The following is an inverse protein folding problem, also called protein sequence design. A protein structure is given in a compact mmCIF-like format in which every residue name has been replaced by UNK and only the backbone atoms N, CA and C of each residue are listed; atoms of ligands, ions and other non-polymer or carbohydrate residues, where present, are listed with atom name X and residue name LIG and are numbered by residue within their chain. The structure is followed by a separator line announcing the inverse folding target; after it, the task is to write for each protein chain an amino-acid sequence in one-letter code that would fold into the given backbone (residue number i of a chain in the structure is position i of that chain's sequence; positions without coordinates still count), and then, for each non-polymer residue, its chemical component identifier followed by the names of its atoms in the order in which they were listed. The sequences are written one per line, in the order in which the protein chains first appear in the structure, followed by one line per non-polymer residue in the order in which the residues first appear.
data_IF_306391318844
#
_entry.id   IF_306391318844
#
_cell.length_a   1.000
_cell.length_b   1.000
_cell.length_c   1.000
_cell.angle_alpha   90.00
_cell.angle_beta   90.00
_cell.angle_gamma   90.00
#
_symmetry.space_group_name_H-M   'P 1'
#
loop_
_entity.id
_entity.type
_entity.pdbx_description
1 polymer ?
#
# COMPACT_ATOMS: atom_id res chain seq x y z
N UNK A 1 -30.66 3.72 10.93
CA UNK A 1 -30.77 2.18 11.51
C UNK A 1 -30.30 1.52 10.27
N UNK A 2 -31.60 1.07 9.69
CA UNK A 2 -31.13 0.58 8.44
C UNK A 2 -30.21 1.33 7.04
N UNK A 3 -30.25 2.45 7.40
CA UNK A 3 -28.43 2.62 6.57
C UNK A 3 -27.22 2.33 6.88
N UNK A 4 -26.97 2.38 8.09
CA UNK A 4 -25.56 2.02 8.50
C UNK A 4 -25.93 -0.23 8.93
N UNK A 5 -26.47 -0.12 9.44
CA UNK A 5 -26.89 -2.18 8.82
C UNK A 5 -26.28 -2.20 7.65
N UNK A 6 -26.95 -1.90 6.38
CA UNK A 6 -26.68 -2.15 4.94
C UNK A 6 -25.23 -1.92 4.74
N UNK A 7 -24.87 -0.36 4.99
CA UNK A 7 -23.50 -0.61 5.12
C UNK A 7 -22.34 -1.50 6.14
N UNK A 8 -22.46 -1.87 7.18
CA UNK A 8 -21.59 -2.66 7.62
C UNK A 8 -21.56 -4.24 6.72
N UNK A 9 -23.02 -4.85 6.24
CA UNK A 9 -22.78 -5.96 5.39
C UNK A 9 -22.88 -5.92 4.19
N UNK A 10 -22.67 -5.02 3.76
CA UNK A 10 -21.92 -4.39 2.37
C UNK A 10 -20.54 -4.53 2.23
N UNK A 11 -19.78 -3.46 3.51
CA UNK A 11 -18.16 -3.93 3.70
C UNK A 11 -17.93 -4.93 3.93
N UNK A 12 -18.71 -6.31 4.50
CA UNK A 12 -18.25 -7.52 5.38
C UNK A 12 -18.48 -8.27 3.91
N UNK A 13 -19.44 -8.29 3.26
CA UNK A 13 -19.46 -8.93 1.76
C UNK A 13 -18.71 -9.20 1.07
N UNK A 14 -18.10 -7.66 0.84
CA UNK A 14 -16.93 -7.53 0.48
C UNK A 14 -16.07 -8.10 0.34
N UNK A 15 -15.68 -7.82 1.64
CA UNK A 15 -13.96 -8.22 3.01
C UNK A 15 -14.17 -9.99 2.00
N UNK A 16 -15.32 -10.63 2.29
CA UNK A 16 -15.35 -12.19 2.12
C UNK A 16 -15.04 -12.48 0.66
N UNK A 17 -15.67 -11.55 -0.56
CA UNK A 17 -15.37 -12.24 -1.48
C UNK A 17 -14.18 -11.67 -2.30
N UNK A 18 -13.48 -10.46 -1.45
CA UNK A 18 -11.89 -10.52 -1.68
C UNK A 18 -11.23 -11.08 -1.41
N UNK A 19 -11.46 -11.54 -0.05
CA UNK A 19 -10.21 -12.54 0.48
C UNK A 19 -10.47 -13.86 -0.28
N UNK A 20 -11.58 -14.57 -0.95
CA UNK A 20 -11.55 -15.55 -1.12
C UNK A 20 -10.72 -15.42 -2.77
N UNK A 21 -10.45 -14.30 -3.92
CA UNK A 21 -9.74 -14.11 -4.41
C UNK A 21 -8.86 -13.99 -4.67
N UNK A 22 -7.87 -13.78 -2.84
CA UNK A 22 -6.67 -13.33 -2.91
C UNK A 22 -6.52 -11.95 -3.08
N UNK A 23 -7.29 -10.95 -2.77
CA UNK A 23 -6.85 -9.61 -2.72
C UNK A 23 -7.15 -9.06 -1.22
N UNK A 24 -5.92 -9.55 -0.60
CA UNK A 24 -5.69 -9.48 0.63
C UNK A 24 -5.83 -8.52 1.68
N UNK A 25 -5.20 -7.08 1.12
CA UNK A 25 -5.00 -6.02 1.80
C UNK A 25 -6.36 -5.04 1.25
N UNK A 26 -6.78 -5.45 0.41
CA UNK A 26 -8.33 -4.69 0.43
C UNK A 26 -9.34 -5.55 1.40
N UNK A 27 -9.46 -7.07 1.37
CA UNK A 27 -10.24 -7.30 2.55
C UNK A 27 -10.16 -7.12 3.52
N UNK A 28 -8.80 -7.14 4.08
CA UNK A 28 -8.46 -6.44 5.39
C UNK A 28 -8.52 -5.46 5.62
N UNK A 29 -8.49 -4.17 4.80
CA UNK A 29 -9.49 -2.99 5.19
C UNK A 29 -10.36 -2.87 5.31
N UNK A 30 -11.69 -3.88 4.10
CA UNK A 30 -12.80 -4.01 4.28
C UNK A 30 -13.40 -4.77 5.67
N UNK A 31 -12.99 -5.55 6.25
CA UNK A 31 -13.09 -6.31 7.46
C UNK A 31 -12.92 -5.26 8.15
N UNK A 32 -12.03 -4.44 8.47
CA UNK A 32 -11.18 -3.23 9.54
C UNK A 32 -12.77 -2.48 9.46
N UNK A 33 -12.82 -1.72 8.09
CA UNK A 33 -13.87 -0.78 8.01
C UNK A 33 -15.59 -1.43 8.45
N UNK A 34 -15.65 -2.60 8.11
CA UNK A 34 -16.82 -3.36 8.46
C UNK A 34 -17.51 -4.02 10.07
N UNK A 35 -16.55 -4.10 10.47
CA UNK A 35 -16.04 -4.90 11.65
C UNK A 35 -16.30 -3.08 12.98
N UNK A 36 -15.61 -2.15 12.61
CA UNK A 36 -16.50 -1.13 12.97
C UNK A 36 -17.55 -0.61 12.91
N UNK A 37 -18.23 -0.61 11.43
CA UNK A 37 -19.67 -0.33 11.59
C UNK A 37 -20.56 -1.65 12.52
N UNK A 38 -19.85 -2.58 11.92
CA UNK A 38 -21.13 -3.57 13.00
C UNK A 38 -21.31 -3.42 14.44
N UNK A 39 -19.58 -2.83 15.02
CA UNK A 39 -19.28 -2.38 16.56
C UNK A 39 -20.13 -1.11 16.54
N UNK A 40 -20.68 -0.20 15.71
CA UNK A 40 -21.35 0.78 16.49
C UNK A 40 -22.94 0.35 16.12
N UNK A 41 -23.15 -0.10 15.98
CA UNK A 41 -24.93 -0.71 15.13
C UNK A 41 -24.91 -1.85 16.74
N UNK A 42 -23.97 -2.72 16.82
CA UNK A 42 -24.20 -3.90 17.96
C UNK A 42 -24.37 -2.72 19.61
N UNK A 43 -23.75 -1.20 19.77
CA UNK A 43 -23.68 -0.96 20.51
C UNK A 43 -24.64 0.13 20.77
N UNK A 44 -25.64 0.28 19.48
CA UNK A 44 -26.59 1.05 19.74
C UNK A 44 -28.19 -0.06 20.16
N UNK A 45 -28.40 -1.12 19.58
CA UNK A 45 -28.94 -2.62 20.02
C UNK A 45 -29.72 -2.59 20.86
N UNK A 46 -30.69 -2.45 21.17
CA UNK A 46 -31.65 -2.75 22.43
C UNK A 46 -31.75 -4.09 22.50
N UNK A 47 -32.38 -4.87 21.67
CA UNK A 47 -32.72 -5.84 21.75
C UNK A 47 -31.77 -7.12 22.24
N UNK A 48 -31.72 -8.04 22.96
CA UNK A 48 -30.77 -8.69 23.54
C UNK A 48 -29.90 -10.12 22.46
N UNK A 49 -31.37 -10.40 21.89
CA UNK A 49 -30.77 -11.44 21.40
C UNK A 49 -30.22 -11.26 19.70
N UNK A 50 -30.25 -10.02 18.96
CA UNK A 50 -30.19 -9.13 18.28
C UNK A 50 -28.39 -8.91 18.74
N UNK A 51 -28.37 -7.89 19.83
CA UNK A 51 -26.93 -7.89 20.49
C UNK A 51 -26.04 -8.93 20.40
N UNK A 52 -26.65 -9.83 20.63
CA UNK A 52 -25.37 -11.29 20.62
C UNK A 52 -25.20 -11.58 20.04
N UNK A 53 -26.29 -12.09 18.73
CA UNK A 53 -25.99 -12.07 17.71
C UNK A 53 -24.99 -10.97 16.47
N UNK A 54 -25.18 -9.76 17.05
CA UNK A 54 -24.20 -9.03 16.37
C UNK A 54 -22.41 -9.20 17.00
N UNK A 55 -22.40 -9.55 18.22
CA UNK A 55 -21.13 -9.57 19.06
C UNK A 55 -20.19 -11.21 18.62
N UNK A 56 -21.44 -12.25 18.25
CA UNK A 56 -21.15 -13.78 17.84
C UNK A 56 -20.56 -13.11 16.42
N UNK A 57 -21.05 -12.07 15.04
CA UNK A 57 -20.78 -12.21 14.16
C UNK A 57 -19.09 -11.12 14.03
N UNK A 58 -19.36 -10.21 15.01
CA UNK A 58 -18.01 -9.48 15.49
C UNK A 58 -17.02 -10.33 15.24
N UNK A 59 -16.93 -11.36 16.64
CA UNK A 59 -16.22 -12.51 17.31
C UNK A 59 -15.00 -13.40 15.74
N UNK A 60 -16.49 -13.36 15.02
CA UNK A 60 -16.03 -13.99 13.71
C UNK A 60 -15.43 -13.38 12.44
N UNK A 61 -15.61 -12.25 12.46
CA UNK A 61 -15.11 -11.26 11.42
C UNK A 61 -13.28 -10.96 12.21
N UNK A 62 -13.61 -10.48 13.33
CA UNK A 62 -12.40 -10.33 13.74
C UNK A 62 -11.43 -10.86 14.11
N UNK A 63 -11.75 -12.21 14.18
CA UNK A 63 -10.94 -13.55 14.18
C UNK A 63 -10.30 -14.09 12.44
N UNK A 64 -11.28 -13.71 11.67
CA UNK A 64 -10.85 -13.45 9.84
C UNK A 64 -9.69 -12.52 9.80
N UNK A 65 -10.11 -11.38 10.24
CA UNK A 65 -9.33 -10.37 9.83
C UNK A 65 -7.33 -10.50 10.53
N UNK A 66 -7.61 -10.81 11.67
CA UNK A 66 -6.41 -11.03 12.29
C UNK A 66 -5.50 -11.95 11.62
N UNK A 67 -6.17 -13.30 11.09
CA UNK A 67 -5.45 -14.41 9.70
C UNK A 67 -5.06 -13.43 8.75
N UNK A 68 -5.36 -12.69 8.07
CA UNK A 68 -5.87 -12.39 6.56
C UNK A 68 -4.03 -11.39 7.44
N UNK A 69 -4.39 -10.65 8.47
CA UNK A 69 -3.57 -9.04 8.81
C UNK A 69 -1.82 -10.30 9.36
N UNK A 70 -2.46 -11.26 9.90
CA UNK A 70 -0.99 -12.24 10.18
C UNK A 70 -0.27 -12.86 8.59
N UNK A 71 -1.14 -13.09 7.81
CA UNK A 71 -0.83 -13.47 6.26
C UNK A 71 0.05 -12.08 5.22
N UNK A 72 -0.26 -11.25 5.58
CA UNK A 72 0.19 -9.93 5.16
C UNK A 72 1.47 -9.59 5.66
N UNK A 73 1.37 -9.57 6.96
CA UNK A 73 2.43 -9.70 7.76
C UNK A 73 3.86 -10.73 7.76
N UNK A 74 3.46 -12.01 7.14
CA UNK A 74 4.60 -12.65 6.71
C UNK A 74 5.04 -12.62 5.24
N UNK A 75 4.28 -11.63 4.23
CA UNK A 75 4.28 -11.32 3.32
C UNK A 75 5.98 -10.43 3.79
N UNK A 76 5.84 -9.77 4.45
CA UNK A 76 6.91 -8.64 5.11
C UNK A 76 8.18 -9.60 5.48
N UNK A 77 7.92 -10.80 5.86
CA UNK A 77 9.34 -11.08 6.58
C UNK A 77 10.07 -12.30 6.33
N UNK A 78 9.25 -12.71 5.71
CA UNK A 78 9.81 -14.42 4.95
C UNK A 78 10.06 -14.05 3.50
N UNK A 79 11.27 -14.71 2.87
CA UNK A 79 11.78 -14.61 1.63
C UNK A 79 12.79 -15.28 1.34
N UNK A 80 12.89 -15.90 -0.07
CA UNK A 80 14.31 -15.83 -0.61
C UNK A 80 14.89 -14.47 -1.65
N UNK A 81 16.23 -14.93 -0.90
CA UNK A 81 16.74 -13.71 -2.03
C UNK A 81 16.62 -13.54 -3.22
N UNK A 82 15.85 -12.83 -4.25
CA UNK A 82 15.72 -12.61 -5.89
C UNK A 82 16.79 -12.01 -6.30
N UNK A 83 16.85 -10.71 -5.84
CA UNK A 83 18.47 -9.78 -6.76
C UNK A 83 18.60 -8.87 -5.61
N UNK A 84 20.37 -8.54 -5.78
CA UNK A 84 20.38 -7.68 -4.91
C UNK A 84 20.95 -6.58 -5.65
N UNK A 85 20.98 -5.08 -5.63
CA UNK A 85 21.29 -3.94 -6.47
C UNK A 85 21.94 -3.00 -5.40
N UNK A 86 23.05 -2.79 -5.62
CA UNK A 86 23.75 -1.85 -4.81
C UNK A 86 24.10 -0.41 -5.78
N UNK A 87 23.51 0.68 -5.48
CA UNK A 87 23.69 1.72 -6.04
C UNK A 87 24.61 2.97 -5.24
N UNK A 88 25.77 3.10 -5.89
CA UNK A 88 26.58 4.09 -5.58
C UNK A 88 26.56 5.54 -5.21
N UNK A 89 27.00 6.52 -5.17
CA UNK A 89 26.73 7.63 -4.72
C UNK A 89 27.30 8.39 -5.83
N UNK A 90 26.60 9.13 -6.45
CA UNK A 90 26.25 9.76 -7.77
C UNK A 90 26.01 9.21 -9.13
N UNK A 91 25.48 8.18 -9.18
CA UNK A 91 25.40 7.03 -9.98
C UNK A 91 23.90 7.30 -10.69
N UNK A 92 24.04 7.37 -11.89
CA UNK A 92 22.89 7.15 -13.01
C UNK A 92 21.75 5.82 -13.34
N UNK A 93 20.48 5.97 -14.01
CA UNK A 93 20.72 4.78 -14.41
C UNK A 93 19.16 3.79 -13.64
N UNK A 94 19.36 4.30 -12.48
CA UNK A 94 18.61 3.68 -11.13
C UNK A 94 16.90 4.08 -11.23
N UNK A 95 16.65 4.81 -12.37
CA UNK A 95 15.11 5.50 -12.02
C UNK A 95 14.24 4.01 -12.15
N UNK A 96 12.59 4.30 -11.42
CA UNK A 96 12.39 3.05 -10.85
C UNK A 96 12.22 1.88 -12.16
N UNK A 97 12.05 2.23 -12.84
CA UNK A 97 11.87 1.38 -13.73
C UNK A 97 12.98 0.20 -13.98
N UNK A 98 13.88 0.20 -13.67
CA UNK A 98 15.52 -0.50 -13.38
C UNK A 98 15.29 -1.23 -12.14
N UNK A 99 14.35 -0.77 -10.94
CA UNK A 99 14.28 -0.93 -9.41
C UNK A 99 12.80 -1.82 -9.71
N UNK A 100 12.25 -2.04 -10.10
CA UNK A 100 10.80 -2.59 -9.90
C UNK A 100 10.49 -3.11 -11.38
N UNK A 101 11.27 -2.92 -12.35
CA UNK A 101 9.77 -3.17 -13.65
C UNK A 101 10.27 -4.41 -13.87
N UNK A 102 10.95 -5.58 -13.54
CA UNK A 102 11.47 -6.69 -13.65
C UNK A 102 10.01 -7.54 -12.72
N UNK A 103 9.85 -7.00 -11.83
CA UNK A 103 8.99 -7.94 -11.10
C UNK A 103 7.70 -7.07 -11.21
N UNK A 104 7.14 -6.60 -11.83
CA UNK A 104 6.04 -5.68 -12.36
C UNK A 104 5.34 -6.17 -13.74
N UNK A 105 4.18 -7.49 -13.49
CA UNK A 105 3.55 -8.21 -14.14
C UNK A 105 1.90 -8.19 -14.59
N UNK A 106 1.42 -8.90 -14.92
CA UNK A 106 -0.16 -9.30 -14.95
C UNK A 106 -0.36 -9.80 -13.42
N UNK A 107 0.31 -10.29 -12.57
CA UNK A 107 -0.27 -11.43 -11.36
C UNK A 107 -0.24 -9.92 -10.34
N UNK A 108 0.05 -8.92 -10.51
CA UNK A 108 0.25 -7.92 -9.46
C UNK A 108 -1.38 -7.47 -9.47
N UNK A 109 -1.99 -7.68 -7.94
CA UNK A 109 -3.57 -6.93 -7.95
C UNK A 109 -3.69 -6.22 -7.02
N UNK A 110 -2.25 -5.94 -6.31
CA UNK A 110 -2.31 -4.99 -5.00
C UNK A 110 -0.86 -5.17 -4.93
N UNK A 111 -0.60 -3.38 -4.02
CA UNK A 111 0.61 -3.10 -4.02
C UNK A 111 0.78 -2.68 -2.53
N UNK A 112 1.38 -2.82 -1.51
CA UNK A 112 1.85 -2.11 -0.23
C UNK A 112 2.89 -1.56 -0.29
N UNK A 113 3.07 -0.16 0.12
CA UNK A 113 4.11 0.88 -0.19
C UNK A 113 4.33 0.93 1.42
N UNK A 114 5.43 0.99 2.19
CA UNK A 114 5.68 1.34 3.65
C UNK A 114 6.87 2.46 3.10
N UNK A 115 7.11 3.85 3.29
CA UNK A 115 8.08 5.13 3.35
C UNK A 115 7.36 6.05 4.23
N UNK A 116 8.23 5.75 4.87
CA UNK A 116 8.30 6.80 6.03
C UNK A 116 7.93 8.42 5.74
N UNK A 117 8.57 8.55 4.82
CA UNK A 117 8.75 9.93 4.30
C UNK A 117 8.25 9.99 3.02
N UNK A 118 7.02 10.51 3.29
CA UNK A 118 6.21 10.74 1.74
C UNK A 118 5.28 12.12 2.52
N UNK A 119 6.26 13.20 2.73
CA UNK A 119 5.75 14.65 3.47
C UNK A 119 5.93 15.90 2.37
N UNK A 120 7.50 16.07 1.77
CA UNK A 120 7.69 16.91 1.26
C UNK A 120 7.07 17.18 -0.74
N UNK A 121 6.87 18.12 -1.19
CA UNK A 121 6.63 17.91 -2.70
C UNK A 121 7.30 16.97 -3.28
N UNK A 122 8.85 16.93 -3.29
CA UNK A 122 9.66 15.98 -4.19
C UNK A 122 9.33 14.32 -3.76
N UNK A 123 8.96 14.25 -2.51
CA UNK A 123 8.59 12.91 -2.04
C UNK A 123 7.42 12.38 -2.60
N UNK A 124 6.45 13.40 -2.26
CA UNK A 124 4.80 12.97 -2.76
C UNK A 124 5.47 12.52 -4.65
N UNK A 125 6.00 13.78 -5.10
CA UNK A 125 6.65 13.16 -6.67
C UNK A 125 7.10 11.78 -6.90
N UNK A 126 8.00 11.26 -5.90
CA UNK A 126 8.80 10.13 -6.40
C UNK A 126 7.48 9.20 -5.74
N UNK A 127 6.39 8.67 -4.98
CA UNK A 127 5.24 8.32 -5.20
C UNK A 127 4.85 7.99 -6.09
N UNK A 128 4.51 9.85 -6.69
CA UNK A 128 3.45 9.49 -8.03
C UNK A 128 4.17 8.94 -8.96
N UNK A 129 5.45 9.15 -9.20
CA UNK A 129 6.50 8.25 -10.48
C UNK A 129 6.23 6.51 -10.23
N UNK A 130 6.49 6.16 -8.85
CA UNK A 130 6.15 4.82 -8.79
C UNK A 130 4.59 4.35 -9.09
N UNK A 131 3.85 4.80 -8.79
CA UNK A 131 2.58 4.78 -9.33
C UNK A 131 2.27 5.08 -10.78
N UNK A 132 2.73 6.02 -11.00
CA UNK A 132 2.69 5.44 -12.67
C UNK A 132 3.10 4.75 -13.04
N UNK A 133 4.67 4.25 -13.10
CA UNK A 133 5.20 2.54 -13.44
C UNK A 133 4.33 1.64 -13.18
N UNK A 134 3.39 1.45 -11.74
CA UNK A 134 3.02 -0.09 -11.08
C UNK A 134 1.68 -0.15 -12.26
N UNK A 135 0.90 0.99 -12.84
CA UNK A 135 -0.17 1.42 -13.30
C UNK A 135 -0.14 1.23 -14.60
N UNK A 136 1.16 1.49 -15.25
CA UNK A 136 1.43 0.68 -16.59
C UNK A 136 1.42 -0.37 -16.98
N UNK A 137 2.22 -0.79 -16.08
CA UNK A 137 2.73 -2.35 -15.92
C UNK A 137 2.02 -3.26 -15.43
N UNK A 138 1.55 -3.15 -14.27
CA UNK A 138 0.56 -4.47 -13.70
C UNK A 138 -0.70 -3.86 -14.21
N UNK A 139 -1.45 -4.51 -15.59
CA UNK A 139 -2.65 -5.02 -15.81
C UNK A 139 -3.72 -5.07 -15.20
N UNK A 140 -4.12 -6.01 -14.08
CA UNK A 140 -4.80 -6.37 -13.06
C UNK A 140 -4.43 -5.66 -11.90
N UNK A 141 -3.96 -4.84 -11.61
CA UNK A 141 -3.81 -3.66 -10.17
C UNK A 141 -5.31 -3.22 -9.92
N UNK A 142 -5.81 -3.26 -8.73
CA UNK A 142 -7.06 -2.58 -8.25
C UNK A 142 -6.86 -2.05 -7.18
N UNK A 143 -5.66 -2.60 -6.09
CA UNK A 143 -5.58 -1.66 -4.78
C UNK A 143 -3.71 -1.38 -4.69
N UNK A 144 -4.02 -0.09 -3.92
CA UNK A 144 -2.63 1.06 -3.72
C UNK A 144 -2.82 0.81 -2.31
N UNK A 145 -2.37 0.60 -1.16
CA UNK A 145 -1.90 1.12 -0.07
C UNK A 145 -1.23 1.93 0.61
N UNK A 146 -0.61 2.60 0.98
CA UNK A 146 0.52 3.54 1.51
C UNK A 146 0.38 3.84 2.96
N UNK A 147 1.64 3.09 3.72
CA UNK A 147 1.93 3.07 4.92
C UNK A 147 2.83 4.51 5.27
N UNK A 148 2.62 5.58 5.91
CA UNK A 148 3.54 6.33 6.26
C UNK A 148 3.38 7.23 7.36
N UNK A 149 4.33 7.70 7.21
CA UNK A 149 3.70 9.22 8.45
C UNK A 149 3.24 10.48 8.34
N UNK A 150 2.58 10.51 9.24
CA UNK A 150 1.83 12.14 9.13
C UNK A 150 2.50 13.64 9.32
N UNK A 151 2.36 13.66 8.28
CA UNK A 151 3.06 15.36 8.82
C UNK A 151 2.58 16.09 9.84
N UNK A 152 3.18 16.79 10.73
CA UNK A 152 2.77 17.34 11.53
C UNK A 152 2.40 19.03 11.42
N UNK A 153 2.89 19.28 9.96
CA UNK A 153 2.68 20.63 9.62
C UNK A 153 1.48 20.93 9.58
N UNK A 154 1.05 22.11 9.83
CA UNK A 154 -0.48 23.11 10.02
C UNK A 154 -1.12 23.05 8.88
N UNK A 155 -0.58 23.04 7.74
CA UNK A 155 -1.36 23.13 6.49
C UNK A 155 -1.97 22.11 5.78
N UNK A 156 -1.92 20.46 6.29
CA UNK A 156 -2.72 19.93 5.42
C UNK A 156 -1.67 19.47 3.99
N UNK A 157 -0.91 19.82 3.78
CA UNK A 157 -0.36 19.45 2.11
C UNK A 157 -0.33 18.10 1.75
N UNK A 158 0.26 17.71 2.63
CA UNK A 158 0.40 16.18 2.52
C UNK A 158 -1.24 15.05 1.95
N UNK A 159 -1.87 16.02 3.14
CA UNK A 159 -3.33 15.39 3.00
C UNK A 159 -4.02 15.61 1.54
N UNK A 160 -4.04 16.21 1.23
CA UNK A 160 -4.17 17.19 0.36
C UNK A 160 -4.20 16.36 -1.03
N UNK A 161 -2.73 16.29 -1.25
CA UNK A 161 -1.97 16.10 -1.92
C UNK A 161 -2.08 14.29 -2.32
N UNK A 162 -2.43 13.51 -1.05
CA UNK A 162 -3.00 12.53 -1.38
C UNK A 162 -4.44 11.69 -1.56
N UNK A 163 -5.05 13.05 -1.54
CA UNK A 163 -6.41 12.91 -1.85
C UNK A 163 -6.81 13.00 -3.32
N UNK A 164 -6.23 13.95 -3.74
CA UNK A 164 -5.87 14.42 -5.16
C UNK A 164 -5.18 13.25 -5.85
N UNK A 165 -4.52 12.33 -5.30
CA UNK A 165 -3.65 11.23 -5.57
C UNK A 165 -4.68 9.97 -5.91
N UNK A 166 -5.90 10.31 -5.07
CA UNK A 166 -6.88 9.12 -4.54
C UNK A 166 -7.65 9.06 -5.59
N UNK A 167 -8.08 10.44 -6.05
CA UNK A 167 -9.33 10.55 -7.20
C UNK A 167 -8.48 10.54 -8.49
N UNK A 168 -7.39 10.42 -8.60
CA UNK A 168 -7.12 10.30 -10.26
C UNK A 168 -6.63 9.15 -10.18
N UNK A 169 -6.03 8.39 -9.37
CA UNK A 169 -6.13 6.75 -9.09
C UNK A 169 -7.80 6.09 -9.52
N UNK A 170 -8.53 6.61 -8.58
CA UNK A 170 -9.98 5.95 -9.12
C UNK A 170 -10.45 6.16 -10.55
N UNK A 171 -10.17 7.50 -11.13
CA UNK A 171 -9.94 7.21 -12.68
C UNK A 171 -9.82 5.94 -13.26
N UNK A 172 -8.52 5.42 -12.80
CA UNK A 172 -8.13 3.90 -13.37
C UNK A 172 -8.68 3.09 -12.43
N UNK A 173 -9.89 2.95 -12.26
CA UNK A 173 -10.40 1.75 -11.09
C UNK A 173 -9.37 1.37 -10.53
N UNK A 174 -8.52 1.82 -9.58
CA UNK A 174 -7.70 1.39 -8.70
C UNK A 174 -8.18 2.62 -7.35
N UNK A 175 -8.13 1.73 -5.99
CA UNK A 175 -8.59 2.11 -4.77
C UNK A 175 -6.99 2.67 -4.46
N UNK A 176 -6.70 3.98 -4.01
CA UNK A 176 -5.53 4.29 -3.30
C UNK A 176 -6.02 4.44 -1.67
N UNK A 177 -5.64 3.79 -0.57
CA UNK A 177 -5.74 3.61 1.04
C UNK A 177 -4.37 4.54 1.63
N UNK A 178 -4.58 5.49 2.34
CA UNK A 178 -3.34 5.83 2.70
C UNK A 178 -3.71 5.72 4.26
N UNK A 179 -2.14 5.24 5.12
CA UNK A 179 -2.76 4.40 6.95
C UNK A 179 -1.26 5.37 7.13
N UNK A 180 -1.27 5.79 8.30
CA UNK A 180 -0.43 6.64 9.17
C UNK A 180 0.03 5.41 10.65
N UNK A 181 0.77 5.69 10.61
CA UNK A 181 1.89 4.82 11.50
C UNK A 181 3.22 5.84 12.08
N UNK A 182 3.16 6.62 13.20
CA UNK A 182 3.89 7.27 13.62
C UNK A 182 5.33 6.62 14.16
N UNK A 183 5.18 5.35 14.52
CA UNK A 183 6.75 4.54 14.38
C UNK A 183 7.00 3.23 13.61
N UNK A 184 7.03 3.80 12.41
CA UNK A 184 7.90 3.11 11.25
C UNK A 184 8.54 3.55 10.83
N UNK A 185 10.03 2.60 10.64
CA UNK A 185 11.41 2.35 9.89
C UNK A 185 11.43 1.88 8.51
N UNK A 186 10.07 1.07 8.14
CA UNK A 186 10.43 -0.25 7.13
C UNK A 186 9.98 0.65 6.05
N UNK A 187 10.67 0.25 4.71
CA UNK A 187 10.85 1.20 3.63
C UNK A 187 11.15 0.13 2.29
N UNK A 188 9.77 -0.01 1.92
CA UNK A 188 9.78 -1.40 1.17
C UNK A 188 8.38 -1.41 0.29
N UNK A 189 8.72 -1.79 -0.83
CA UNK A 189 7.42 -2.10 -1.52
C UNK A 189 6.92 -3.61 -1.67
N UNK A 190 5.97 -4.17 -1.26
CA UNK A 190 5.18 -5.29 -1.66
C UNK A 190 4.77 -5.55 -2.55
N UNK A 191 4.28 -6.45 -3.37
CA UNK A 191 3.53 -7.09 -4.50
C UNK A 191 2.84 -8.53 -4.11
N UNK A 192 1.65 -7.63 -4.45
CA UNK A 192 0.86 -9.39 -4.28
C UNK A 192 0.97 -10.59 -5.74
N UNK A 193 1.83 -10.49 -5.95
CA UNK A 193 2.97 -11.70 -6.79
C UNK A 193 3.65 -11.98 -5.89
N UNK A 194 4.36 -11.69 -4.64
CA UNK A 194 5.11 -12.25 -3.56
C UNK A 194 6.81 -11.60 -3.78
N UNK A 195 6.95 -10.52 -4.82
CA UNK A 195 7.83 -9.88 -4.40
C UNK A 195 8.20 -8.84 -3.33
N UNK A 196 8.71 -8.99 -2.72
CA UNK A 196 8.79 -7.59 -1.87
C UNK A 196 10.64 -6.88 -2.34
N UNK A 197 10.43 -5.57 -2.55
CA UNK A 197 11.76 -5.05 -2.78
C UNK A 197 12.01 -3.74 -1.64
N UNK A 198 13.12 -3.82 -0.96
CA UNK A 198 13.56 -3.45 0.29
C UNK A 198 14.61 -2.30 -0.25
N UNK A 199 14.45 -0.74 0.35
CA UNK A 199 15.48 -0.51 -0.49
C UNK A 199 16.17 0.82 0.85
N UNK A 200 17.73 0.62 1.31
CA UNK A 200 17.77 1.27 2.70
C UNK A 200 17.43 2.75 2.95
N UNK A 201 17.01 3.64 0.96
CA UNK A 201 16.85 5.29 1.45
C UNK A 201 15.59 5.22 1.38
N UNK A 202 14.58 4.61 1.09
CA UNK A 202 13.21 3.77 0.72
C UNK A 202 12.82 4.39 -1.23
N UNK A 203 11.96 5.39 -0.88
CA UNK A 203 11.55 6.33 -2.48
C UNK A 203 13.02 7.03 -3.08
N UNK A 204 12.96 7.81 -1.66
CA UNK A 204 13.75 9.11 -1.71
C UNK A 204 15.36 9.07 -1.71
N UNK A 205 15.72 8.53 -2.76
CA UNK A 205 17.41 7.94 -3.20
C UNK A 205 17.71 9.04 -4.33
N UNK A 206 16.84 9.48 -4.80
CA UNK A 206 17.41 10.50 -5.60
C UNK A 206 18.14 11.76 -4.96
N UNK A 207 19.07 12.47 -6.23
CA UNK A 207 19.70 13.71 -5.52
C UNK A 207 18.76 15.00 -5.87
N UNK A 208 18.57 16.14 -5.15
CA UNK A 208 18.32 17.39 -5.79
C UNK A 208 19.36 17.22 -7.18
N UNK A 209 18.07 18.26 -8.26
CA UNK A 209 18.61 18.87 -9.50
C UNK A 209 19.09 19.98 -9.08
N UNK A 210 20.45 20.17 -9.45
CA UNK A 210 21.00 21.63 -9.52
C UNK A 210 20.45 22.38 -10.22
N UNK A 211 19.96 21.99 -11.04
CA UNK A 211 18.74 22.92 -12.39
C UNK A 211 17.41 22.43 -12.80
N UNK A 212 16.62 23.78 -13.15
CA UNK A 212 15.18 22.90 -13.72
C UNK A 212 15.15 22.69 -15.03
N UNK A 213 16.35 23.11 -15.79
CA UNK A 213 16.77 22.38 -17.46
C UNK A 213 17.74 21.80 -17.61
N UNK A 214 17.57 20.25 -16.67
CA UNK A 214 18.95 19.24 -17.27
C UNK A 214 18.05 18.19 -17.67
N UNK A 215 18.84 17.35 -17.99
CA UNK A 215 18.66 15.72 -18.11
C UNK A 215 18.40 15.46 -16.82
N UNK A 216 17.88 14.16 -16.26
CA UNK A 216 17.32 14.25 -14.89
C UNK A 216 15.95 14.97 -14.59
N UNK A 217 15.78 15.70 -14.97
CA UNK A 217 14.57 16.80 -14.28
C UNK A 217 13.38 15.98 -14.15
N UNK A 218 12.76 15.17 -15.29
CA UNK A 218 11.70 14.50 -15.36
C UNK A 218 11.98 13.07 -15.25
N UNK A 219 12.52 12.42 -16.24
CA UNK A 219 13.14 10.99 -16.24
C UNK A 219 14.69 10.83 -15.45
N UNK A 220 13.47 10.63 -14.20
CA UNK A 220 14.92 9.69 -13.20
C UNK A 220 15.52 8.86 -13.74
N UNK A 221 15.83 8.08 -14.60
CA UNK A 221 16.47 7.75 -15.14
C UNK A 221 17.85 8.01 -15.07
N UNK A 222 17.90 9.61 -15.44
CA UNK A 222 18.90 10.60 -16.27
C UNK A 222 19.53 10.94 -14.34
N UNK A 223 19.03 11.10 -13.56
CA UNK A 223 18.74 11.62 -12.23
C UNK A 223 20.30 10.75 -11.42
N UNK A 224 20.91 11.39 -10.53
CA UNK A 224 21.87 11.02 -9.83
C UNK A 224 21.24 10.09 -8.44
N UNK A 225 21.88 9.65 -8.30
CA UNK A 225 21.10 9.01 -6.94
C UNK A 225 22.28 8.98 -5.76
N UNK A 226 21.60 9.01 -4.58
CA UNK A 226 22.67 8.41 -2.95
C UNK A 226 22.73 7.48 -3.07
N UNK A 227 23.80 6.85 -2.34
CA UNK A 227 24.17 5.81 -2.29
C UNK A 227 22.78 5.15 -1.03
N UNK A 228 22.82 3.80 -1.65
CA UNK A 228 21.87 3.00 -1.33
C UNK A 228 22.17 1.41 -1.54
N UNK A 229 21.79 0.16 -0.76
CA UNK A 229 20.96 -0.85 -0.90
C UNK A 229 19.77 -1.62 -1.30
N UNK A 230 19.22 -2.00 -3.01
CA UNK A 230 18.24 -2.84 -2.97
C UNK A 230 18.00 -3.98 -2.84
N UNK A 231 17.47 -4.80 -1.58
CA UNK A 231 17.16 -6.22 -2.15
C UNK A 231 16.20 -6.77 -2.01
N UNK A 232 15.78 -7.40 -3.47
CA UNK A 232 14.19 -7.71 -3.40
C UNK A 232 14.65 -9.29 -3.01
N UNK A 233 13.45 -9.93 -2.64
CA UNK A 233 12.83 -10.82 -1.25
C UNK A 233 12.00 -11.54 -2.63
N UNK A 234 11.37 -12.82 -2.89
CA UNK A 234 10.56 -13.63 -3.41
C UNK A 234 10.06 -14.67 -2.21
N UNK A 235 8.71 -14.32 -1.96
CA UNK A 235 7.99 -15.23 -1.21
C UNK A 235 6.56 -15.76 -1.65
N UNK A 236 7.52 -16.97 -2.08
CA UNK A 236 6.25 -17.90 -3.02
C UNK A 236 4.72 -18.07 -2.61
N UNK A 237 4.99 -18.55 -0.84
CA UNK A 237 3.98 -18.29 -0.18
C UNK A 237 2.76 -17.17 -0.34
N UNK A 238 3.05 -16.43 -0.67
CA UNK A 238 2.19 -15.19 -1.02
C UNK A 238 1.74 -15.57 -2.63
N UNK A 239 2.38 -15.93 -3.59
CA UNK A 239 1.64 -16.56 -4.89
C UNK A 239 0.42 -18.13 -4.46
N UNK A 240 0.24 -18.12 -3.08
CA UNK A 240 -0.72 -19.72 -2.96
C UNK A 240 -1.75 -18.46 -2.22
N UNK A 241 -2.80 -17.80 -2.65
CA UNK A 241 -4.07 -17.49 -2.16
C UNK A 241 -5.01 -17.57 -3.25
#
# INVERSE_FOLDING_TARGET
MATAQILAVTLLTRAIEYDVVGRKLEALKLYEDGIEALLKESKAETDPKRKQHYQTKILEYMNRAEQVKELVTRWKSKGVISDKIHIVEGATGYGYRRIFGKYLNEDVREVLIEEPYVRDHYQICNLVMLCELVVSSCRNLKYIQLLTVKDGKNNDEQGRAFETLKENLQKHAIKFVVEYSEHMHDRQVILSNGYVVKIGRGLNYFKPSPTRYQLGAFDHHFRECRETNVDVFYCPENNKS
#
